data_IF_646197416402
#
_entry.id   IF_646197416402
#
_cell.length_a   1.000
_cell.length_b   1.000
_cell.length_c   1.000
_cell.angle_alpha   90.00
_cell.angle_beta   90.00
_cell.angle_gamma   90.00
#
_symmetry.space_group_name_H-M   'P 1'
#
loop_
_entity.id
_entity.type
_entity.pdbx_description
1 polymer ?
#
# COMPACT_ATOMS: atom_id res chain seq x y z
N UNK A 1 16.63 11.22 -15.20
CA UNK A 1 15.95 12.33 -15.38
C UNK A 1 16.03 13.59 -15.36
N UNK A 2 15.20 14.58 -16.16
CA UNK A 2 15.68 15.94 -15.57
C UNK A 2 15.14 16.36 -14.37
N UNK A 3 14.79 15.42 -13.41
CA UNK A 3 14.57 16.18 -11.91
C UNK A 3 15.54 15.05 -11.07
N UNK A 4 16.10 15.46 -9.72
CA UNK A 4 16.76 15.09 -8.83
C UNK A 4 15.96 14.81 -7.90
N UNK A 5 16.02 13.83 -6.50
CA UNK A 5 15.60 13.77 -5.38
C UNK A 5 16.33 14.83 -4.76
N UNK A 6 15.22 15.63 -3.72
CA UNK A 6 16.36 17.01 -2.47
C UNK A 6 16.35 16.19 -1.45
N UNK A 7 17.34 15.64 -1.41
CA UNK A 7 17.71 14.76 0.14
C UNK A 7 18.00 15.71 0.78
N UNK A 8 18.21 17.10 1.01
CA UNK A 8 19.01 17.70 2.10
C UNK A 8 17.22 18.44 2.73
N UNK A 9 16.59 18.74 1.42
CA UNK A 9 15.22 19.18 2.11
C UNK A 9 14.20 18.33 2.82
N UNK A 10 14.43 16.82 1.97
CA UNK A 10 14.05 15.52 2.78
C UNK A 10 13.86 15.37 4.37
N UNK A 11 15.73 15.53 4.49
CA UNK A 11 16.24 15.01 5.89
C UNK A 11 15.68 16.45 6.77
N UNK A 12 15.51 17.65 6.35
CA UNK A 12 15.38 18.64 7.33
C UNK A 12 13.62 18.38 7.71
N UNK A 13 12.64 18.24 6.41
CA UNK A 13 11.67 18.27 6.85
C UNK A 13 11.12 16.81 7.74
N UNK A 14 11.88 15.66 7.53
CA UNK A 14 11.93 14.74 8.75
C UNK A 14 12.45 14.95 9.59
N UNK A 15 13.59 15.63 10.12
CA UNK A 15 13.72 16.67 11.30
C UNK A 15 12.64 17.62 12.37
N UNK A 16 12.43 18.56 11.40
CA UNK A 16 11.10 19.40 11.59
C UNK A 16 9.80 18.73 12.10
N UNK A 17 9.30 17.50 11.36
CA UNK A 17 7.88 16.80 12.12
C UNK A 17 8.32 16.12 12.63
N UNK A 18 9.12 14.99 12.73
CA UNK A 18 10.02 14.54 14.67
C UNK A 18 9.76 15.34 15.46
N UNK A 19 10.05 16.45 15.32
CA UNK A 19 9.89 18.07 16.75
C UNK A 19 8.46 17.72 16.63
N UNK A 20 7.74 18.05 15.76
CA UNK A 20 6.20 18.71 15.97
C UNK A 20 5.62 17.45 16.15
N UNK A 21 5.79 16.02 16.13
CA UNK A 21 4.94 14.94 16.38
C UNK A 21 5.65 15.22 17.84
N UNK A 22 6.62 14.65 18.52
CA UNK A 22 6.87 15.19 19.98
C UNK A 22 6.45 16.06 20.82
N UNK A 23 6.32 17.22 20.12
CA UNK A 23 5.52 17.92 20.82
C UNK A 23 4.04 18.10 20.89
N UNK A 24 3.57 17.40 19.75
CA UNK A 24 2.01 17.03 19.93
C UNK A 24 1.83 16.12 20.88
N UNK A 25 2.64 15.06 21.38
CA UNK A 25 2.29 14.52 22.97
C UNK A 25 1.86 14.70 23.96
N UNK A 26 2.83 16.24 24.11
CA UNK A 26 2.69 16.90 25.09
C UNK A 26 1.42 17.96 25.15
N UNK A 27 1.14 18.42 23.91
CA UNK A 27 -0.11 19.46 24.17
C UNK A 27 -1.68 18.88 23.38
N UNK A 28 -1.43 17.60 23.05
CA UNK A 28 -2.48 16.33 22.98
C UNK A 28 -3.41 16.28 24.62
N UNK A 29 -4.81 16.60 24.78
CA UNK A 29 -5.72 16.09 25.36
C UNK A 29 -6.16 14.87 24.96
N UNK A 30 -5.95 13.89 26.24
CA UNK A 30 -6.63 12.63 25.65
C UNK A 30 -7.85 12.11 26.85
N UNK A 31 -8.28 11.45 25.90
CA UNK A 31 -9.93 11.33 26.61
C UNK A 31 -9.89 10.27 27.81
N UNK A 32 -8.87 9.28 28.13
CA UNK A 32 -8.50 8.52 28.95
C UNK A 32 -7.11 8.74 29.58
N UNK A 33 -7.30 8.52 30.89
CA UNK A 33 -6.03 8.75 31.60
C UNK A 33 -4.98 7.72 31.32
N UNK A 34 -5.35 6.70 31.26
CA UNK A 34 -4.64 5.21 31.09
C UNK A 34 -3.45 5.72 29.28
N UNK A 35 -4.67 6.25 28.33
CA UNK A 35 -4.02 6.56 27.48
C UNK A 35 -3.06 7.96 27.36
N UNK A 36 -3.42 8.65 27.83
CA UNK A 36 -1.98 9.68 28.36
C UNK A 36 -0.99 9.42 28.95
N UNK A 37 -1.29 8.24 30.09
CA UNK A 37 -0.12 7.56 30.38
C UNK A 37 0.92 7.04 30.11
N UNK A 38 0.23 6.25 28.81
CA UNK A 38 1.27 5.25 27.99
C UNK A 38 1.36 6.19 26.82
N UNK A 39 0.71 6.77 26.39
CA UNK A 39 1.35 7.58 25.53
C UNK A 39 2.74 8.70 25.49
N UNK A 40 2.38 9.38 27.39
CA UNK A 40 3.88 10.08 27.73
C UNK A 40 4.92 9.07 27.86
N UNK A 41 4.37 7.96 28.79
CA UNK A 41 5.75 6.83 29.21
C UNK A 41 6.53 6.30 27.60
N UNK A 42 5.70 6.09 26.90
CA UNK A 42 6.61 5.71 25.73
C UNK A 42 6.72 6.78 24.54
N UNK A 43 5.87 7.84 24.37
CA UNK A 43 6.32 8.90 23.08
C UNK A 43 6.52 8.21 22.20
N UNK A 44 5.26 7.20 21.60
CA UNK A 44 5.02 6.38 20.45
C UNK A 44 5.09 7.63 19.50
N UNK A 45 5.65 8.19 18.78
CA UNK A 45 5.72 8.62 17.14
C UNK A 45 5.03 7.99 15.97
N UNK A 46 4.24 8.48 14.93
CA UNK A 46 4.05 7.82 13.75
C UNK A 46 4.35 9.02 12.36
N UNK A 47 6.00 8.84 12.24
CA UNK A 47 5.93 9.62 10.76
C UNK A 47 5.85 8.34 9.60
N UNK A 48 5.10 8.83 8.40
CA UNK A 48 5.15 8.18 7.50
C UNK A 48 5.39 9.06 6.06
N UNK A 49 4.96 9.31 5.11
CA UNK A 49 5.06 9.33 3.51
C UNK A 49 3.58 9.56 3.52
N UNK A 50 3.37 10.21 2.08
CA UNK A 50 2.85 10.24 0.92
C UNK A 50 2.93 10.80 -0.37
N UNK A 51 2.99 10.66 -1.74
CA UNK A 51 3.09 10.79 -2.89
C UNK A 51 4.40 9.95 -3.51
N UNK A 52 4.50 8.47 -3.01
CA UNK A 52 5.41 8.16 -3.13
C UNK A 52 5.25 7.77 -4.84
N UNK A 53 4.17 7.31 -5.47
CA UNK A 53 4.10 6.79 -6.96
C UNK A 53 4.55 8.38 -7.65
N UNK A 54 3.81 8.94 -7.42
CA UNK A 54 4.35 10.13 -8.04
C UNK A 54 5.71 11.17 -8.05
N UNK A 55 5.98 10.71 -6.86
CA UNK A 55 7.54 10.81 -6.90
C UNK A 55 8.54 10.13 -8.19
N UNK A 56 7.66 8.69 -7.91
CA UNK A 56 8.94 7.82 -8.87
C UNK A 56 8.17 8.00 -10.41
N UNK A 57 7.29 8.91 -10.63
CA UNK A 57 6.81 8.96 -12.33
C UNK A 57 7.74 9.97 -12.60
N UNK A 58 7.80 11.69 -11.13
CA UNK A 58 8.55 12.47 -11.81
C UNK A 58 10.08 11.98 -11.83
N UNK A 59 10.75 11.02 -11.42
CA UNK A 59 11.81 10.95 -11.43
C UNK A 59 12.00 9.75 -13.04
N UNK A 60 10.92 9.47 -13.00
CA UNK A 60 10.87 8.31 -14.64
C UNK A 60 11.52 6.95 -13.68
N UNK A 61 10.91 6.11 -12.96
CA UNK A 61 11.70 5.26 -12.11
C UNK A 61 9.94 4.24 -11.99
N UNK A 62 10.08 3.01 -12.40
CA UNK A 62 9.13 2.36 -12.82
C UNK A 62 9.12 1.57 -11.20
N UNK A 63 7.70 1.63 -10.47
CA UNK A 63 7.09 1.51 -9.48
C UNK A 63 7.86 -0.12 -8.64
N UNK A 64 7.04 -1.00 -9.61
CA UNK A 64 7.52 -2.23 -9.58
C UNK A 64 9.24 -2.93 -10.69
N UNK A 65 10.03 -1.97 -10.16
CA UNK A 65 11.51 -2.06 -10.68
C UNK A 65 12.38 -2.73 -9.80
N UNK A 66 13.77 -3.27 -10.04
CA UNK A 66 14.67 -2.74 -8.84
C UNK A 66 15.26 -1.89 -8.90
N UNK A 67 15.13 -0.56 -9.70
CA UNK A 67 15.58 0.53 -9.75
C UNK A 67 14.50 1.40 -8.35
N UNK A 68 13.05 1.31 -8.83
CA UNK A 68 12.40 1.76 -7.80
C UNK A 68 12.16 1.07 -6.45
N UNK A 69 12.39 0.04 -6.33
CA UNK A 69 13.09 -0.80 -4.77
C UNK A 69 13.77 -0.32 -4.33
N UNK A 70 15.47 0.08 -4.77
CA UNK A 70 16.37 0.47 -4.65
C UNK A 70 16.36 1.61 -4.13
N UNK A 71 15.57 2.76 -4.86
CA UNK A 71 15.55 4.06 -4.50
C UNK A 71 14.21 3.90 -2.92
N UNK A 72 12.76 3.14 -3.25
CA UNK A 72 12.06 2.98 -1.91
C UNK A 72 12.94 2.28 -0.46
N UNK A 73 13.91 2.31 -0.92
CA UNK A 73 14.96 1.41 -0.30
C UNK A 73 15.41 2.30 0.79
N UNK A 74 16.29 3.13 0.55
CA UNK A 74 16.84 4.66 0.53
C UNK A 74 15.98 5.37 1.26
N UNK A 75 15.06 5.86 0.23
CA UNK A 75 13.79 6.80 0.88
C UNK A 75 13.75 6.56 2.11
N UNK A 76 13.12 5.13 2.67
CA UNK A 76 12.53 4.48 3.47
C UNK A 76 13.95 4.57 5.10
N UNK A 77 14.68 4.47 4.41
CA UNK A 77 16.14 4.53 5.61
C UNK A 77 16.18 5.14 5.92
N UNK A 78 16.52 6.60 4.84
CA UNK A 78 16.61 8.08 5.33
C UNK A 78 15.95 8.59 6.34
N UNK A 79 14.50 7.92 5.95
CA UNK A 79 13.35 8.31 6.91
C UNK A 79 13.34 8.63 8.76
N UNK A 80 13.87 6.91 8.89
CA UNK A 80 13.97 6.10 10.36
C UNK A 80 15.30 6.57 10.85
N UNK A 81 16.40 6.66 9.76
CA UNK A 81 17.87 6.94 10.30
C UNK A 81 17.83 8.61 10.80
N UNK A 82 17.09 9.86 9.98
CA UNK A 82 17.32 10.98 10.44
C UNK A 82 16.01 11.52 11.55
N UNK A 83 14.72 10.88 11.71
CA UNK A 83 13.81 10.86 12.55
C UNK A 83 14.30 10.19 13.94
N UNK A 84 15.47 9.17 14.04
CA UNK A 84 15.47 8.36 14.90
C UNK A 84 16.84 9.27 15.42
N UNK A 85 17.84 10.14 14.64
CA UNK A 85 18.90 10.94 15.10
C UNK A 85 18.19 12.22 15.58
N UNK A 86 17.19 12.31 15.19
CA UNK A 86 16.40 13.68 15.69
C UNK A 86 15.93 13.67 17.44
N UNK A 87 15.12 12.31 17.21
CA UNK A 87 14.84 12.00 18.67
C UNK A 87 15.98 11.72 19.31
N UNK A 88 17.32 11.61 18.93
CA UNK A 88 18.31 11.54 20.04
C UNK A 88 18.79 13.20 20.30
N UNK A 89 18.52 13.98 19.30
CA UNK A 89 18.92 15.19 19.60
C UNK A 89 17.35 15.90 20.40
N UNK A 90 16.57 15.33 20.25
CA UNK A 90 15.23 15.71 21.73
C UNK A 90 15.81 15.06 22.69
N UNK A 91 16.30 13.85 22.70
CA UNK A 91 16.77 13.18 24.18
C UNK A 91 17.52 14.48 25.08
N UNK A 92 18.52 14.57 24.43
CA UNK A 92 19.62 15.49 24.93
C UNK A 92 19.03 16.65 25.49
N UNK A 93 18.18 17.68 25.36
CA UNK A 93 17.39 18.31 25.21
C UNK A 93 16.32 18.62 26.31
N UNK A 94 15.65 17.48 26.10
CA UNK A 94 13.63 17.15 26.55
C UNK A 94 14.67 16.03 27.77
N UNK A 95 15.29 15.29 27.52
CA UNK A 95 15.57 13.46 28.14
C UNK A 95 14.73 12.56 27.30
N UNK A 96 15.43 11.07 27.71
CA UNK A 96 15.04 10.19 27.21
C UNK A 96 12.73 9.84 27.39
N UNK A 97 12.80 8.91 26.52
CA UNK A 97 11.59 8.74 26.60
C UNK A 97 11.62 7.62 28.30
N UNK A 98 10.29 8.03 29.40
CA UNK A 98 10.33 7.49 30.39
C UNK A 98 10.45 6.31 30.30
N UNK A 99 10.27 5.33 29.63
CA UNK A 99 10.70 3.73 29.46
C UNK A 99 12.00 3.27 28.56
N UNK A 100 12.69 4.42 28.68
CA UNK A 100 13.69 3.87 27.67
C UNK A 100 14.34 2.94 28.78
N UNK A 101 14.84 3.21 30.19
CA UNK A 101 16.52 2.10 30.39
C UNK A 101 15.19 0.94 30.51
N UNK A 102 14.08 0.43 30.49
CA UNK A 102 13.38 -1.11 30.22
C UNK A 102 12.80 -1.63 28.73
N UNK A 103 13.75 -0.70 27.97
CA UNK A 103 13.57 -1.66 26.75
C UNK A 103 15.39 -2.15 26.25
N UNK A 104 15.61 -2.80 25.05
CA UNK A 104 16.75 -3.10 24.43
C UNK A 104 18.10 -1.68 24.14
N UNK A 105 17.07 -0.92 23.84
CA UNK A 105 18.06 0.64 23.29
C UNK A 105 19.25 0.69 24.22
N UNK A 106 19.47 0.48 25.53
CA UNK A 106 20.46 0.35 26.05
C UNK A 106 21.62 -0.45 25.82
N UNK A 107 21.17 -1.67 25.05
CA UNK A 107 21.53 -2.97 24.83
C UNK A 107 22.21 -2.53 23.52
N UNK A 108 21.57 -1.72 23.13
CA UNK A 108 22.10 -0.83 21.22
C UNK A 108 21.28 -1.58 20.23
N UNK A 109 20.22 -2.23 20.92
CA UNK A 109 19.21 -2.53 19.75
C UNK A 109 18.11 -1.86 19.52
N UNK A 110 17.62 -1.84 18.42
CA UNK A 110 16.76 -1.08 17.97
C UNK A 110 15.24 -1.74 16.82
N UNK A 111 14.93 -1.44 16.50
CA UNK A 111 13.58 -2.21 16.16
C UNK A 111 13.61 -1.99 14.41
N UNK A 112 14.91 -1.90 13.97
CA UNK A 112 14.77 -1.73 12.34
C UNK A 112 15.77 -3.61 11.58
N UNK A 113 14.92 -4.23 11.12
CA UNK A 113 14.97 -4.81 10.89
C UNK A 113 16.18 -4.69 9.39
N UNK A 114 16.49 -4.31 8.91
CA UNK A 114 17.15 -4.10 7.88
C UNK A 114 18.72 -3.40 8.03
N UNK A 115 18.69 -2.83 9.36
CA UNK A 115 20.07 -2.66 10.15
C UNK A 115 21.07 -4.19 10.50
N UNK A 116 19.92 -5.34 10.94
CA UNK A 116 20.51 -6.52 11.42
C UNK A 116 20.63 -7.60 10.06
N UNK A 117 19.77 -7.44 9.35
CA UNK A 117 19.54 -8.17 8.40
C UNK A 117 19.89 -8.07 6.89
N UNK A 118 20.37 -6.90 6.42
CA UNK A 118 20.79 -6.04 5.37
C UNK A 118 22.73 -6.38 5.21
N UNK A 119 23.30 -6.63 4.58
CA UNK A 119 24.69 -6.17 4.42
C UNK A 119 24.91 -4.98 5.30
N UNK A 120 25.89 -4.14 5.43
CA UNK A 120 26.81 -3.13 6.19
C UNK A 120 26.93 -2.36 4.24
N UNK A 121 27.14 -3.12 3.54
CA UNK A 121 28.00 -2.44 2.17
C UNK A 121 25.99 -2.02 1.53
N UNK A 122 25.07 -2.29 2.01
CA UNK A 122 23.60 -1.87 1.17
C UNK A 122 22.94 -0.74 2.25
N UNK A 123 23.06 -0.40 3.62
CA UNK A 123 23.25 0.71 4.24
C UNK A 123 23.89 1.93 3.74
N UNK A 124 22.54 2.77 3.47
CA UNK A 124 23.10 4.38 3.16
C UNK A 124 24.01 5.33 3.90
N UNK A 125 23.31 4.85 5.41
CA UNK A 125 23.86 6.00 6.39
C UNK A 125 24.92 4.48 7.54
N UNK A 126 25.40 5.38 8.66
CA UNK A 126 26.12 5.07 9.81
C UNK A 126 25.29 4.83 10.88
N UNK A 127 24.47 3.62 10.73
CA UNK A 127 23.60 3.41 11.73
C UNK A 127 24.37 3.10 13.36
N UNK A 128 25.70 2.21 13.30
CA UNK A 128 26.52 1.80 14.35
C UNK A 128 26.89 3.19 15.25
N UNK A 129 26.97 4.38 14.61
CA UNK A 129 27.52 6.04 15.05
C UNK A 129 26.22 6.45 15.80
N UNK A 130 24.76 6.24 15.05
CA UNK A 130 23.42 6.20 15.58
C UNK A 130 23.27 5.70 17.29
N UNK A 131 23.62 4.43 16.93
CA UNK A 131 23.16 3.62 18.07
C UNK A 131 24.17 4.16 19.08
N UNK A 132 25.34 4.12 19.07
CA UNK A 132 26.53 4.77 20.22
C UNK A 132 25.98 5.93 20.46
N UNK A 133 25.45 7.03 19.67
CA UNK A 133 24.53 7.85 20.39
C UNK A 133 23.45 7.54 21.40
N UNK A 134 22.88 6.40 20.81
CA UNK A 134 21.68 6.20 21.59
C UNK A 134 22.10 5.70 23.04
N UNK A 135 22.93 4.94 22.93
CA UNK A 135 23.55 4.06 23.92
C UNK A 135 23.88 5.15 25.55
N UNK A 136 24.82 6.10 24.72
CA UNK A 136 25.24 7.19 25.50
C UNK A 136 23.89 8.43 26.02
N UNK A 137 23.00 9.05 25.33
CA UNK A 137 22.08 9.71 24.91
C UNK A 137 20.45 9.50 25.54
N UNK A 138 19.99 8.59 25.33
CA UNK A 138 18.67 7.59 25.19
C UNK A 138 18.75 8.44 23.54
N UNK A 139 17.10 8.09 23.63
CA UNK A 139 16.49 8.29 22.48
C UNK A 139 14.93 9.18 22.84
N UNK A 140 14.28 9.94 22.69
CA UNK A 140 12.66 10.59 23.28
C UNK A 140 12.05 9.81 23.01
N UNK A 141 11.85 8.78 21.96
CA UNK A 141 10.45 8.36 21.64
C UNK A 141 10.69 6.65 21.71
N UNK A 142 10.23 5.72 21.84
CA UNK A 142 10.13 4.24 21.72
C UNK A 142 10.60 3.45 20.05
N UNK A 143 9.51 4.51 19.22
CA UNK A 143 9.10 3.98 17.98
C UNK A 143 9.14 5.25 17.26
N UNK A 144 9.28 5.74 15.92
CA UNK A 144 9.62 7.18 15.23
C UNK A 144 8.76 6.83 13.91
N UNK A 145 8.88 5.87 13.17
CA UNK A 145 8.33 5.36 11.69
C UNK A 145 7.32 4.54 12.14
N UNK A 146 6.25 5.14 11.09
CA UNK A 146 4.73 4.54 10.49
C UNK A 146 4.66 4.65 9.53
N UNK A 147 3.77 3.95 8.24
CA UNK A 147 3.41 4.59 7.22
C UNK A 147 1.99 3.91 7.07
N UNK A 148 1.26 5.01 7.64
CA UNK A 148 -0.25 5.28 8.27
C UNK A 148 -1.50 5.37 6.56
N UNK A 149 -2.53 4.82 6.33
CA UNK A 149 -3.30 5.42 5.45
C UNK A 149 -3.42 6.98 5.33
N UNK A 150 -3.27 7.65 3.87
CA UNK A 150 -2.98 8.91 4.05
C UNK A 150 -4.31 9.75 2.94
N UNK A 151 -5.30 9.04 3.34
CA UNK A 151 -6.62 9.33 2.13
C UNK A 151 -6.96 10.57 2.32
N UNK A 152 -7.18 11.62 3.42
CA UNK A 152 -7.72 12.65 3.26
C UNK A 152 -6.33 13.90 2.86
N UNK A 153 -5.42 13.47 3.68
CA UNK A 153 -4.03 14.08 3.64
C UNK A 153 -3.64 13.99 2.04
N UNK A 154 -3.29 13.39 1.47
CA UNK A 154 -3.18 13.14 -0.03
C UNK A 154 -3.86 14.04 -0.82
N UNK A 155 -5.35 14.12 -0.75
CA UNK A 155 -6.17 14.69 -1.43
C UNK A 155 -6.05 16.25 -0.81
N UNK A 156 -5.47 16.51 -0.03
CA UNK A 156 -5.70 17.86 0.37
C UNK A 156 -3.84 18.23 -0.16
N UNK A 157 -2.82 17.67 -0.41
CA UNK A 157 -1.98 17.94 -0.74
C UNK A 157 -1.61 17.55 -2.16
N UNK A 158 -2.81 16.74 -3.14
CA UNK A 158 -2.75 16.42 -4.52
C UNK A 158 -1.71 15.75 -5.05
N UNK A 159 -1.73 14.79 -4.09
CA UNK A 159 -0.60 13.29 -4.50
C UNK A 159 -1.03 12.24 -4.20
N UNK A 160 -0.11 10.89 -4.45
CA UNK A 160 -1.02 9.73 -4.13
C UNK A 160 -0.79 9.06 -2.88
N UNK A 161 -1.60 8.19 -2.51
CA UNK A 161 -1.24 7.69 -1.02
C UNK A 161 -0.44 7.02 -0.22
N UNK A 162 0.19 7.48 0.62
CA UNK A 162 1.28 6.77 1.30
C UNK A 162 2.34 6.40 0.97
N UNK A 163 2.57 4.98 0.55
CA UNK A 163 3.40 4.29 -0.23
C UNK A 163 2.61 3.35 -1.88
N UNK A 164 1.51 4.22 -1.57
CA UNK A 164 0.57 3.13 -2.67
C UNK A 164 0.95 3.64 -3.75
N UNK A 165 1.10 2.52 -5.14
CA UNK A 165 0.55 3.12 -6.31
C UNK A 165 -0.34 3.84 -6.16
N UNK A 166 -0.80 4.23 -7.62
CA UNK A 166 -2.12 5.55 -8.03
C UNK A 166 -3.19 4.40 -8.66
N UNK A 167 -4.09 4.28 -8.03
CA UNK A 167 -5.31 3.22 -8.35
C UNK A 167 -5.56 3.14 -9.92
N UNK A 168 -5.79 4.77 -10.51
CA UNK A 168 -6.17 5.29 -11.83
C UNK A 168 -5.16 6.78 -12.05
N UNK A 169 -4.87 6.21 -13.17
CA UNK A 169 -4.08 7.86 -14.24
C UNK A 169 -5.12 8.31 -14.16
N UNK A 170 -5.95 7.73 -14.94
CA UNK A 170 -7.49 8.89 -15.39
C UNK A 170 -8.27 8.49 -14.88
N UNK A 171 -9.49 9.01 -14.28
CA UNK A 171 -10.92 8.88 -13.75
C UNK A 171 -11.77 9.69 -14.46
N UNK A 172 -13.14 8.75 -15.09
CA UNK A 172 -14.30 10.13 -15.73
C UNK A 172 -15.42 10.13 -14.99
N UNK A 173 -15.32 11.51 -14.88
CA UNK A 173 -17.06 11.85 -13.64
C UNK A 173 -17.82 12.57 -14.89
N UNK A 174 -19.21 11.33 -15.24
CA UNK A 174 -19.97 12.08 -15.40
C UNK A 174 -21.04 13.00 -14.89
N UNK A 175 -21.62 14.37 -15.33
CA UNK A 175 -22.32 15.13 -14.84
C UNK A 175 -23.00 15.24 -16.38
N UNK A 176 -24.25 16.81 -15.44
CA UNK A 176 -25.77 16.47 -16.38
C UNK A 176 -24.81 17.78 -17.70
N UNK A 177 -23.77 18.29 -17.61
CA UNK A 177 -23.34 18.62 -18.35
C UNK A 177 -22.06 18.24 -19.85
N UNK A 178 -21.70 17.15 -19.40
CA UNK A 178 -20.83 16.22 -20.03
C UNK A 178 -19.92 15.36 -19.52
N UNK A 179 -18.99 14.79 -20.15
CA UNK A 179 -17.84 13.91 -19.47
C UNK A 179 -16.65 14.76 -19.14
N UNK A 180 -16.14 14.52 -17.56
CA UNK A 180 -14.97 15.41 -17.09
C UNK A 180 -14.26 14.19 -16.99
N UNK A 181 -12.66 14.59 -16.93
CA UNK A 181 -11.64 13.47 -17.06
C UNK A 181 -10.89 13.99 -16.15
N UNK A 182 -10.44 13.59 -14.75
CA UNK A 182 -9.26 13.66 -13.66
C UNK A 182 -8.10 13.23 -13.93
N UNK A 183 -7.28 13.46 -14.49
CA UNK A 183 -6.08 12.99 -14.82
C UNK A 183 -4.84 13.63 -13.81
N UNK A 184 -3.57 12.27 -13.21
CA UNK A 184 -2.48 12.64 -12.75
C UNK A 184 -2.17 13.68 -13.36
N UNK A 185 -1.37 14.74 -12.75
CA UNK A 185 -1.19 16.06 -13.06
C UNK A 185 0.19 15.44 -13.87
N UNK A 186 1.14 14.91 -13.10
CA UNK A 186 2.62 14.64 -14.04
C UNK A 186 2.13 13.38 -14.77
N UNK A 187 0.91 13.00 -14.55
CA UNK A 187 1.36 12.16 -16.75
C UNK A 187 0.90 12.90 -17.61
N UNK A 188 -0.67 13.90 -17.05
CA UNK A 188 -0.50 15.20 -18.22
C UNK A 188 0.62 15.61 -18.57
N UNK A 189 1.17 16.37 -17.41
CA UNK A 189 2.37 17.54 -18.22
C UNK A 189 2.87 16.14 -19.31
N UNK A 190 3.51 15.12 -18.97
CA UNK A 190 4.08 14.50 -19.59
C UNK A 190 3.38 13.90 -21.26
N UNK A 191 1.81 13.63 -21.34
CA UNK A 191 1.36 13.62 -22.26
C UNK A 191 0.91 14.72 -23.09
N UNK A 192 1.37 16.08 -22.16
CA UNK A 192 1.19 17.08 -23.25
C UNK A 192 2.82 17.47 -24.04
N UNK A 193 3.87 17.36 -23.19
CA UNK A 193 5.29 16.94 -23.54
C UNK A 193 5.51 16.49 -24.66
N UNK A 194 4.78 15.31 -24.81
CA UNK A 194 5.17 14.21 -26.04
C UNK A 194 4.20 14.55 -26.90
N UNK A 195 2.98 15.25 -27.03
CA UNK A 195 1.63 16.24 -27.97
C UNK A 195 0.94 14.68 -28.39
N UNK A 196 0.22 14.08 -26.96
CA UNK A 196 -0.17 12.53 -26.96
C UNK A 196 -1.50 13.63 -26.00
N UNK A 197 -1.58 14.25 -25.58
CA UNK A 197 -2.72 14.89 -24.97
C UNK A 197 -4.05 15.06 -25.81
N UNK A 198 -5.31 14.10 -25.57
CA UNK A 198 -6.14 14.65 -26.24
C UNK A 198 -7.37 13.66 -25.68
N UNK A 199 -8.56 14.61 -25.36
CA UNK A 199 -9.88 13.92 -24.66
C UNK A 199 -10.07 12.33 -25.02
N UNK A 200 -9.89 12.07 -26.21
CA UNK A 200 -9.73 11.02 -27.22
C UNK A 200 -9.09 9.78 -26.52
N UNK A 201 -7.81 10.09 -26.40
CA UNK A 201 -6.64 9.56 -25.36
C UNK A 201 -7.16 9.25 -23.49
N UNK A 202 -7.29 10.26 -23.44
CA UNK A 202 -8.26 10.52 -21.74
C UNK A 202 -9.35 8.86 -21.69
N UNK A 203 -10.48 9.05 -22.73
CA UNK A 203 -10.99 8.13 -22.63
C UNK A 203 -10.81 6.81 -22.96
N UNK A 204 -10.05 6.55 -23.39
CA UNK A 204 -9.40 5.48 -23.64
C UNK A 204 -8.46 5.14 -22.25
N UNK A 205 -7.40 5.85 -22.16
CA UNK A 205 -6.84 5.81 -20.60
C UNK A 205 -8.61 4.79 -19.58
N UNK A 206 -8.89 5.89 -19.27
CA UNK A 206 -10.19 5.64 -18.66
C UNK A 206 -10.86 4.40 -18.88
N UNK A 207 -11.32 4.44 -19.60
CA UNK A 207 -11.60 3.44 -20.33
C UNK A 207 -11.14 1.48 -19.71
N UNK A 208 -9.72 2.08 -19.98
CA UNK A 208 -8.87 0.86 -19.68
C UNK A 208 -8.30 1.02 -18.43
N UNK A 209 -9.17 0.87 -17.14
CA UNK A 209 -8.86 1.03 -15.85
C UNK A 209 -8.46 2.25 -15.06
N UNK A 210 -8.66 3.05 -16.30
CA UNK A 210 -7.10 4.11 -15.85
C UNK A 210 -5.77 4.05 -15.92
N UNK A 211 -5.33 2.65 -16.64
CA UNK A 211 -4.10 2.71 -16.99
C UNK A 211 -3.69 2.44 -18.44
N UNK A 212 -2.30 3.31 -18.59
CA UNK A 212 -2.00 3.01 -20.16
C UNK A 212 -1.41 2.03 -20.63
N UNK A 213 -1.02 0.86 -20.02
CA UNK A 213 -0.56 -0.65 -20.51
C UNK A 213 -1.50 -0.93 -21.33
N UNK A 214 -0.66 -1.34 -22.89
CA UNK A 214 -1.48 -2.21 -23.56
C UNK A 214 -2.09 -0.86 -24.03
N UNK A 215 -1.93 0.36 -24.68
CA UNK A 215 -2.57 0.96 -25.32
C UNK A 215 -1.44 1.85 -26.60
N UNK A 216 -1.31 1.36 -27.92
CA UNK A 216 -0.48 1.43 -28.77
C UNK A 216 -0.36 2.62 -29.29
N UNK A 217 -0.98 3.71 -28.81
CA UNK A 217 -0.96 5.15 -28.88
C UNK A 217 0.61 5.88 -28.07
N UNK A 218 0.13 5.30 -26.57
CA UNK A 218 1.84 5.10 -26.16
C UNK A 218 2.48 4.72 -25.74
N UNK A 219 3.83 5.44 -25.81
CA UNK A 219 5.14 5.03 -25.62
C UNK A 219 5.46 3.89 -24.81
N UNK A 220 5.84 3.01 -25.24
CA UNK A 220 6.30 1.85 -24.05
C UNK A 220 7.02 2.44 -22.68
N UNK A 221 8.36 3.39 -22.94
CA UNK A 221 8.33 4.12 -22.01
C UNK A 221 7.61 4.52 -20.95
N UNK A 222 6.64 5.42 -21.56
CA UNK A 222 5.41 6.11 -20.83
C UNK A 222 4.38 4.56 -20.02
N UNK A 223 4.02 3.73 -20.76
CA UNK A 223 3.61 2.39 -20.12
C UNK A 223 4.50 1.89 -18.75
N UNK A 224 5.79 1.98 -19.27
CA UNK A 224 6.61 1.40 -18.16
C UNK A 224 6.84 2.27 -17.12
N UNK A 225 6.70 3.40 -17.22
CA UNK A 225 6.74 4.69 -15.47
C UNK A 225 5.78 4.60 -15.04
N UNK A 226 4.45 4.67 -16.14
CA UNK A 226 3.03 5.41 -15.32
C UNK A 226 2.40 4.01 -15.11
N UNK A 227 2.41 3.00 -14.12
CA UNK A 227 1.86 2.02 -13.70
C UNK A 227 1.03 2.19 -12.65
N UNK A 228 -0.17 1.54 -12.73
CA UNK A 228 -1.36 1.46 -11.63
C UNK A 228 -1.19 0.50 -10.90
N UNK A 229 -1.91 0.59 -9.63
CA UNK A 229 -2.32 -0.53 -8.73
C UNK A 229 -2.22 -1.84 -9.46
N UNK A 230 -3.12 -1.89 -10.19
CA UNK A 230 -3.60 -2.80 -11.26
C UNK A 230 -2.70 -3.85 -12.30
N UNK A 231 -1.89 -2.28 -12.46
CA UNK A 231 -0.53 -2.91 -13.76
C UNK A 231 0.12 -3.84 -12.62
N UNK A 232 0.18 -4.08 -11.69
CA UNK A 232 1.64 -4.41 -10.62
C UNK A 232 0.96 -5.71 -10.10
N UNK A 233 1.97 -6.98 -10.48
CA UNK A 233 1.36 -8.11 -9.97
C UNK A 233 1.40 -8.11 -8.13
N UNK A 234 0.72 -8.72 -7.62
CA UNK A 234 0.66 -8.69 -5.93
C UNK A 234 1.68 -9.04 -5.29
N UNK A 235 2.83 -10.03 -5.91
CA UNK A 235 3.98 -10.50 -5.29
C UNK A 235 4.50 -9.33 -5.55
N UNK A 236 4.80 -8.11 -6.21
CA UNK A 236 5.76 -7.08 -6.70
C UNK A 236 5.02 -5.94 -5.77
N UNK A 237 3.87 -5.96 -5.32
CA UNK A 237 3.21 -5.46 -4.35
C UNK A 237 3.91 -5.33 -2.76
N UNK A 238 4.18 -6.62 -2.29
CA UNK A 238 4.38 -7.43 -1.83
C UNK A 238 5.93 -7.42 -1.19
N UNK A 239 6.69 -7.04 -2.43
CA UNK A 239 8.32 -6.52 -2.56
C UNK A 239 8.11 -5.20 -2.69
N UNK A 240 7.93 -4.30 -2.94
CA UNK A 240 7.26 -2.99 -2.36
C UNK A 240 7.48 -2.83 -0.94
N UNK A 241 6.26 -3.11 0.14
CA UNK A 241 5.64 -3.21 1.05
C UNK A 241 7.72 -4.16 1.93
N UNK A 242 8.27 -4.90 1.68
CA UNK A 242 9.28 -5.56 2.31
C UNK A 242 10.35 -4.53 2.28
N UNK A 243 10.85 -3.93 1.17
CA UNK A 243 11.96 -2.77 1.15
C UNK A 243 11.81 -1.48 1.80
N UNK A 244 10.23 -1.41 2.30
CA UNK A 244 9.53 -0.29 3.22
C UNK A 244 10.41 -0.87 4.97
N UNK A 245 9.53 -2.32 4.57
CA UNK A 245 9.30 -2.91 6.15
C UNK A 245 10.63 -3.26 7.00
N UNK A 246 11.58 -3.40 6.44
CA UNK A 246 13.05 -3.42 6.41
C UNK A 246 13.25 -1.74 7.25
N UNK A 247 13.15 -1.08 6.85
CA UNK A 247 13.64 0.07 7.79
C UNK A 247 12.72 0.76 8.23
N UNK A 248 11.37 0.43 8.29
CA UNK A 248 9.99 1.00 9.05
C UNK A 248 9.93 0.54 10.53
N UNK A 249 10.26 1.12 11.35
CA UNK A 249 9.82 0.66 13.25
C UNK A 249 9.04 -0.09 13.37
N UNK A 250 7.65 0.83 13.07
CA UNK A 250 6.76 0.08 13.49
C UNK A 250 5.93 -1.07 12.16
N UNK A 251 4.75 -0.93 11.95
CA UNK A 251 4.11 -1.71 10.91
C UNK A 251 3.69 -0.77 9.84
N UNK A 252 3.55 -1.25 8.24
CA UNK A 252 2.82 -0.37 7.43
C UNK A 252 1.44 -0.61 6.98
N UNK A 253 0.87 0.58 6.82
CA UNK A 253 -0.63 -0.12 6.13
C UNK A 253 -0.61 0.15 4.89
N UNK A 254 -0.38 -0.74 3.63
CA UNK A 254 -0.19 -1.15 2.26
C UNK A 254 -1.53 -2.44 1.62
N UNK A 255 -2.04 -2.08 1.25
CA UNK A 255 -2.83 -2.58 0.31
C UNK A 255 -2.30 -3.41 -1.04
N UNK A 256 -2.53 -4.63 -1.21
CA UNK A 256 -1.73 -5.82 -2.08
C UNK A 256 -3.08 -5.37 -2.96
N UNK A 257 -3.36 -5.10 -4.11
CA UNK A 257 -4.68 -5.01 -5.77
C UNK A 257 -4.35 -5.74 -6.63
N UNK A 258 -5.61 -6.66 -5.96
CA UNK A 258 -5.57 -8.01 -6.72
C UNK A 258 -6.72 -7.86 -7.83
N UNK A 259 -6.53 -8.32 -9.24
CA UNK A 259 -7.66 -8.53 -10.21
C UNK A 259 -8.43 -9.35 -9.79
N UNK A 260 -9.89 -9.21 -10.14
CA UNK A 260 -10.89 -10.40 -10.03
C UNK A 260 -10.86 -11.90 -10.41
N UNK A 261 -9.82 -12.07 -10.51
CA UNK A 261 -9.77 -13.37 -11.33
C UNK A 261 -8.79 -14.26 -10.43
N UNK A 262 -8.09 -13.63 -9.64
CA UNK A 262 -7.18 -14.35 -8.43
C UNK A 262 -8.06 -14.87 -7.66
N UNK A 263 -7.40 -16.20 -7.43
CA UNK A 263 -7.75 -17.08 -6.56
C UNK A 263 -7.83 -17.39 -5.28
N UNK A 264 -8.59 -17.86 -4.42
CA UNK A 264 -8.23 -17.93 -2.67
C UNK A 264 -6.61 -18.91 -2.55
N UNK A 265 -6.16 -19.75 -3.19
CA UNK A 265 -4.78 -20.15 -3.57
C UNK A 265 -4.02 -18.92 -3.51
N UNK A 266 -4.13 -18.03 -4.28
CA UNK A 266 -3.00 -17.00 -4.65
C UNK A 266 -2.95 -15.82 -3.76
N UNK A 267 -4.56 -15.74 -3.09
CA UNK A 267 -4.47 -14.79 -1.76
C UNK A 267 -3.58 -15.66 -0.61
N UNK A 268 -4.08 -17.24 -0.04
CA UNK A 268 -3.19 -17.64 0.08
C UNK A 268 -1.36 -17.55 0.23
N UNK A 269 -1.48 -17.89 -1.25
CA UNK A 269 0.18 -17.58 -1.47
C UNK A 269 0.77 -16.09 -0.97
N UNK A 270 -0.05 -15.32 -1.16
CA UNK A 270 0.01 -13.82 -0.64
C UNK A 270 0.57 -13.70 0.67
N UNK A 271 -0.26 -14.06 1.35
CA UNK A 271 -0.27 -14.06 3.10
C UNK A 271 1.39 -15.04 3.56
N UNK A 272 1.43 -16.02 2.87
CA UNK A 272 2.66 -17.13 3.01
C UNK A 272 4.07 -15.93 2.82
N UNK A 273 3.55 -15.67 1.31
CA UNK A 273 5.07 -14.53 0.95
C UNK A 273 4.93 -13.55 1.68
N UNK A 274 3.65 -13.36 2.60
CA UNK A 274 4.38 -12.03 3.24
C UNK A 274 5.17 -12.05 4.68
N UNK A 275 4.62 -13.30 5.08
CA UNK A 275 5.26 -14.09 6.47
C UNK A 275 6.63 -14.24 5.99
N UNK A 276 6.85 -14.93 5.05
CA UNK A 276 8.68 -14.91 4.91
C UNK A 276 9.56 -13.82 4.40
N UNK A 277 8.81 -12.59 3.71
CA UNK A 277 9.42 -11.56 3.79
C UNK A 277 9.36 -10.56 4.96
N UNK A 278 9.08 -11.27 5.83
CA UNK A 278 9.06 -10.57 7.44
C UNK A 278 7.89 -9.42 7.49
N UNK A 279 6.93 -9.63 7.15
CA UNK A 279 6.22 -8.42 6.95
C UNK A 279 5.40 -8.29 8.10
N UNK A 280 5.12 -7.35 8.94
CA UNK A 280 3.96 -7.02 10.23
C UNK A 280 2.63 -6.80 10.10
N UNK A 281 2.54 -6.73 8.83
CA UNK A 281 0.89 -6.82 8.44
C UNK A 281 0.73 -6.50 7.18
N UNK A 282 -0.37 -7.20 6.42
CA UNK A 282 -0.86 -7.10 4.85
C UNK A 282 -2.42 -6.80 4.86
N UNK A 283 -2.46 -6.07 3.84
CA UNK A 283 -3.99 -6.00 3.48
C UNK A 283 -4.21 -6.51 2.05
N UNK A 284 -5.10 -6.91 1.94
CA UNK A 284 -5.89 -7.75 0.60
C UNK A 284 -6.94 -7.34 0.01
N UNK A 285 -6.65 -6.33 -1.32
CA UNK A 285 -7.95 -6.05 -1.73
C UNK A 285 -8.29 -6.70 -3.35
N UNK A 286 -8.99 -7.80 -3.42
CA UNK A 286 -9.42 -8.54 -3.96
C UNK A 286 -10.79 -7.47 -5.39
N UNK A 287 -10.53 -7.21 -6.45
CA UNK A 287 -11.50 -6.57 -7.14
C UNK A 287 -12.72 -7.48 -6.78
N UNK A 288 -14.01 -6.49 -6.94
CA UNK A 288 -14.87 -7.56 -6.92
C UNK A 288 -15.85 -8.08 -5.89
N UNK A 289 -14.72 -7.79 -4.89
CA UNK A 289 -15.03 -8.40 -3.35
C UNK A 289 -16.26 -7.53 -2.25
N UNK A 290 -17.20 -6.28 -2.99
CA UNK A 290 -17.51 -5.36 -2.52
C UNK A 290 -18.74 -4.84 -3.34
N UNK A 291 -19.85 -4.96 -2.98
CA UNK A 291 -21.22 -4.36 -3.23
C UNK A 291 -20.73 -3.11 -3.56
N UNK A 292 -20.23 -2.15 -3.08
CA UNK A 292 -20.63 -1.26 -3.11
C UNK A 292 -18.77 -0.46 -3.87
N UNK A 293 -18.24 -0.14 -4.34
CA UNK A 293 -16.71 0.57 -4.39
C UNK A 293 -16.97 2.03 -4.18
N UNK A 294 -15.65 2.57 -3.15
CA UNK A 294 -16.10 4.25 -3.45
C UNK A 294 -15.21 4.26 -4.55
N UNK A 295 -14.25 3.77 -5.12
CA UNK A 295 -13.81 4.23 -6.60
C UNK A 295 -14.75 3.30 -7.43
N UNK A 296 -15.71 4.04 -8.14
CA UNK A 296 -16.31 3.48 -9.40
C UNK A 296 -15.33 3.43 -10.49
N UNK A 297 -15.18 2.32 -10.83
CA UNK A 297 -14.09 1.99 -12.24
C UNK A 297 -15.40 1.70 -13.47
N UNK A 298 -15.64 3.52 -13.46
CA UNK A 298 -17.00 3.54 -14.49
C UNK A 298 -16.49 3.49 -15.93
N UNK A 299 -17.28 2.41 -16.43
CA UNK A 299 -17.50 1.73 -17.87
C UNK A 299 -18.43 0.48 -17.95
N UNK A 300 -19.57 0.44 -18.28
CA UNK A 300 -20.62 -0.49 -18.15
C UNK A 300 -19.39 -1.49 -19.10
N UNK A 301 -18.55 -1.24 -20.20
CA UNK A 301 -18.36 -2.22 -20.45
C UNK A 301 -16.64 -2.26 -20.18
N UNK A 302 -16.42 -2.31 -19.02
CA UNK A 302 -15.03 -2.04 -18.36
C UNK A 302 -14.75 -4.37 -18.79
N UNK A 303 -13.97 -4.38 -19.53
CA UNK A 303 -13.11 -5.76 -19.41
C UNK A 303 -11.72 -5.98 -19.04
N UNK A 304 -11.39 -6.89 -18.30
CA UNK A 304 -10.00 -7.09 -18.23
C UNK A 304 -9.49 -6.89 -19.43
N UNK A 305 -8.44 -6.21 -20.28
CA UNK A 305 -7.66 -6.73 -21.63
C UNK A 305 -6.15 -6.98 -21.38
N UNK A 306 -5.84 -6.77 -20.14
CA UNK A 306 -4.42 -7.45 -19.70
C UNK A 306 -4.19 -9.06 -18.56
N UNK A 307 -2.94 -9.51 -18.82
CA UNK A 307 -2.68 -10.30 -17.91
C UNK A 307 -1.28 -9.39 -17.29
N UNK A 308 -1.44 -9.87 -15.83
CA UNK A 308 -0.33 -9.26 -14.75
C UNK A 308 0.45 -10.19 -14.33
N UNK A 309 2.10 -10.26 -14.58
CA UNK A 309 3.27 -11.09 -14.56
C UNK A 309 3.92 -10.62 -12.89
N UNK A 310 4.37 -11.72 -12.42
CA UNK A 310 5.58 -10.72 -11.64
C UNK A 310 6.73 -10.74 -12.41
N UNK A 311 7.37 -9.63 -11.99
CA UNK A 311 8.50 -9.55 -12.45
C UNK A 311 9.61 -10.25 -12.19
N UNK A 312 10.55 -10.41 -13.01
CA UNK A 312 11.68 -11.49 -13.49
C UNK A 312 12.31 -11.13 -11.97
N UNK A 313 12.72 -9.88 -11.46
CA UNK A 313 13.57 -9.36 -9.98
C UNK A 313 13.21 -10.17 -9.12
N UNK A 314 11.67 -10.35 -9.34
CA UNK A 314 10.67 -10.81 -8.13
C UNK A 314 11.35 -12.15 -8.17
N UNK A 315 10.56 -13.05 -8.95
CA UNK A 315 11.41 -14.33 -9.39
C UNK A 315 12.88 -14.88 -8.85
N UNK A 316 13.35 -14.50 -9.33
CA UNK A 316 14.55 -14.04 -8.67
C UNK A 316 14.94 -13.75 -7.19
N UNK A 317 14.36 -13.52 -6.64
CA UNK A 317 14.36 -13.02 -4.99
C UNK A 317 13.72 -14.15 -4.81
N UNK A 318 12.19 -14.53 -5.08
CA UNK A 318 11.94 -15.71 -4.49
C UNK A 318 12.54 -17.23 -4.64
N UNK A 319 13.02 -17.32 -5.67
CA UNK A 319 14.36 -18.58 -5.96
C UNK A 319 15.58 -18.16 -4.84
N UNK A 320 15.89 -17.43 -4.50
CA UNK A 320 17.47 -17.38 -4.30
C UNK A 320 17.08 -17.11 -2.77
N UNK A 321 15.87 -16.59 -1.79
CA UNK A 321 15.84 -15.94 -0.45
C UNK A 321 15.02 -16.77 -0.14
N UNK A 322 13.64 -17.69 -0.61
CA UNK A 322 12.87 -18.14 -0.31
C UNK A 322 13.12 -19.77 0.48
N UNK A 323 13.74 -20.19 1.46
CA UNK A 323 14.10 -21.62 1.64
C UNK A 323 12.87 -22.72 2.02
N UNK A 324 11.69 -22.02 2.48
CA UNK A 324 11.28 -22.54 2.96
C UNK A 324 10.72 -23.85 1.80
N UNK A 325 10.52 -25.02 1.72
CA UNK A 325 10.27 -26.13 0.54
C UNK A 325 8.62 -25.96 0.34
N UNK A 326 8.32 -26.16 1.17
CA UNK A 326 6.41 -25.70 1.21
C UNK A 326 5.77 -23.96 0.83
N UNK A 327 6.62 -23.29 1.39
CA UNK A 327 6.11 -21.92 0.64
C UNK A 327 7.00 -21.47 -0.33
N UNK A 328 7.85 -22.23 -0.89
CA UNK A 328 8.40 -21.66 -2.07
C UNK A 328 7.40 -22.85 -3.04
N UNK A 329 6.94 -23.97 -2.87
CA UNK A 329 6.01 -24.79 -3.73
C UNK A 329 4.79 -24.23 -3.89
N UNK A 330 4.35 -23.38 -3.22
CA UNK A 330 2.72 -22.53 -2.99
C UNK A 330 2.80 -21.63 -3.81
N UNK A 331 4.01 -20.95 -3.84
CA UNK A 331 4.23 -19.30 -4.60
C UNK A 331 4.29 -19.64 -5.46
N UNK A 332 5.47 -20.97 -6.05
CA UNK A 332 5.28 -20.84 -7.49
C UNK A 332 4.43 -21.74 -8.12
N UNK A 333 3.44 -22.14 -7.44
CA UNK A 333 2.11 -23.00 -7.90
C UNK A 333 1.15 -21.32 -7.89
N UNK A 334 1.21 -20.69 -7.73
CA UNK A 334 0.64 -19.50 -7.68
C UNK A 334 1.11 -18.15 -8.54
N UNK A 335 2.05 -18.73 -9.00
CA UNK A 335 3.13 -17.80 -10.18
C UNK A 335 2.94 -18.75 -11.86
N UNK A 336 2.77 -19.64 -11.71
CA UNK A 336 2.02 -20.25 -12.60
C UNK A 336 1.16 -19.45 -13.28
N UNK A 337 1.53 -19.20 -14.57
CA UNK A 337 0.25 -17.97 -15.60
C UNK A 337 -0.79 -19.53 -16.01
N UNK A 338 -2.03 -19.65 -15.21
CA UNK A 338 -3.41 -20.51 -15.37
C UNK A 338 -3.76 -19.91 -16.47
N UNK A 339 -3.21 -20.52 -17.50
CA UNK A 339 -4.31 -20.12 -19.11
C UNK A 339 -5.53 -20.04 -18.96
N UNK A 340 -6.45 -19.46 -19.73
CA UNK A 340 -7.46 -18.83 -19.57
C UNK A 340 -8.70 -19.96 -19.98
N UNK A 341 -8.05 -21.26 -20.47
CA UNK A 341 -8.29 -22.98 -20.64
C UNK A 341 -8.42 -23.66 -19.29
N UNK A 342 -7.79 -23.57 -18.34
CA UNK A 342 -7.19 -24.05 -16.83
C UNK A 342 -8.01 -23.33 -15.91
N UNK A 343 -8.17 -22.27 -16.05
CA UNK A 343 -9.82 -21.34 -15.37
C UNK A 343 -11.03 -21.92 -15.57
N UNK A 344 -10.86 -22.11 -17.10
CA UNK A 344 -12.10 -22.45 -17.57
C UNK A 344 -12.62 -24.29 -17.28
N UNK A 345 -11.54 -25.14 -16.67
CA UNK A 345 -11.85 -26.27 -16.33
C UNK A 345 -12.17 -26.16 -14.68
N UNK A 346 -11.72 -25.34 -13.70
CA UNK A 346 -11.93 -25.27 -12.45
C UNK A 346 -13.07 -24.34 -12.11
N UNK A 347 -13.39 -23.36 -12.97
CA UNK A 347 -15.10 -23.06 -12.84
C UNK A 347 -15.56 -24.50 -12.87
N UNK A 348 -15.91 -25.68 -11.69
CA UNK A 348 -16.95 -26.04 -11.04
C UNK A 348 -18.15 -24.51 -11.37
N UNK A 349 -18.95 -24.77 -12.49
CA UNK A 349 -20.32 -24.70 -12.57
C UNK A 349 -20.83 -24.31 -10.94
N UNK A 350 -20.49 -23.47 -10.04
CA UNK A 350 -21.64 -23.04 -9.05
C UNK A 350 -22.38 -22.11 -10.53
N UNK A 351 -23.75 -23.53 -10.78
CA UNK A 351 -24.80 -22.73 -11.01
C UNK A 351 -24.85 -21.57 -10.49
N UNK A 352 -25.29 -20.83 -10.95
CA UNK A 352 -26.01 -19.66 -9.99
C UNK A 352 -26.74 -20.05 -9.51
N UNK A 353 -27.05 -20.36 -8.20
CA UNK A 353 -28.27 -21.16 -7.57
C UNK A 353 -29.25 -20.29 -8.27
N UNK A 354 -30.50 -21.17 -8.77
CA UNK A 354 -31.28 -20.89 -9.31
C UNK A 354 -32.08 -19.53 -8.21
N UNK A 355 -32.21 -19.00 -8.38
CA UNK A 355 -32.47 -17.82 -7.33
C UNK A 355 -34.14 -18.22 -7.09
N UNK A 356 -33.89 -19.42 -6.08
CA UNK A 356 -35.01 -19.67 -5.19
C UNK A 356 -35.56 -18.76 -4.83
N UNK A 357 -36.42 -18.14 -5.04
CA UNK A 357 -37.37 -17.11 -4.81
C UNK A 357 -37.64 -17.62 -2.92
N UNK A 358 -37.10 -16.55 -2.29
CA UNK A 358 -37.17 -16.98 -0.81
C UNK A 358 -38.47 -16.84 -0.56
N UNK A 359 -39.35 -17.81 -0.85
CA UNK A 359 -40.99 -17.68 -0.49
C UNK A 359 -41.48 -17.57 1.15
N UNK A 360 -41.81 -17.04 1.77
CA UNK A 360 -42.37 -16.90 3.12
C UNK A 360 -42.60 -18.61 3.62
N UNK A 361 -41.93 -18.84 4.56
CA UNK A 361 -42.51 -20.40 5.01
C UNK A 361 -43.88 -20.53 5.57
N UNK A 362 -44.12 -19.45 5.83
CA UNK A 362 -45.21 -18.94 6.35
C UNK A 362 -47.01 -19.14 5.34
N UNK A 363 -46.67 -18.25 4.15
CA UNK A 363 -47.60 -17.58 3.05
C UNK A 363 -47.04 -17.75 1.56
N UNK A 364 -45.79 -18.38 1.92
CA UNK A 364 -45.98 -18.78 0.19
C UNK A 364 -45.86 -17.59 -0.48
N UNK A 365 -45.34 -16.03 -0.36
CA UNK A 365 -44.88 -15.02 -0.94
C UNK A 365 -43.40 -14.30 -0.82
N UNK A 366 -42.57 -13.60 -1.60
CA UNK A 366 -41.67 -13.36 -1.40
C UNK A 366 -41.05 -12.15 -0.58
N UNK A 367 -40.00 -12.80 0.14
CA UNK A 367 -39.19 -12.36 1.21
C UNK A 367 -38.47 -11.01 1.04
N UNK A 368 -38.61 -10.01 1.13
CA UNK A 368 -37.73 -8.55 1.47
C UNK A 368 -36.54 -8.84 2.71
N UNK A 369 -35.19 -8.49 1.86
CA UNK A 369 -34.05 -8.22 2.70
C UNK A 369 -34.13 -6.88 3.22
N UNK A 370 -33.96 -6.89 4.62
CA UNK A 370 -34.21 -5.49 5.26
C UNK A 370 -33.08 -5.49 6.51
N UNK A 371 -31.99 -4.63 6.64
CA UNK A 371 -30.92 -4.48 8.21
C UNK A 371 -30.41 -6.36 8.46
N UNK A 372 -30.21 -6.92 7.52
CA UNK A 372 -29.88 -8.30 8.05
C UNK A 372 -31.26 -9.24 8.41
N UNK A 373 -32.44 -9.15 8.35
CA UNK A 373 -33.47 -10.05 8.53
C UNK A 373 -34.23 -9.86 6.88
N UNK A 374 -34.81 -11.35 6.16
CA UNK A 374 -35.96 -11.65 5.43
C UNK A 374 -36.97 -11.41 6.23
N UNK A 375 -38.23 -10.58 5.78
CA UNK A 375 -38.90 -10.36 6.19
C UNK A 375 -40.41 -10.12 5.20
N UNK A 376 -41.29 -10.47 5.62
CA UNK A 376 -42.90 -11.12 4.51
C UNK A 376 -42.96 -10.27 4.85
N UNK A 377 -43.81 -9.08 4.16
CA UNK A 377 -44.83 -7.86 4.03
C UNK A 377 -45.79 -8.34 4.59
N UNK A 378 -46.72 -9.76 3.45
CA UNK A 378 -48.01 -9.86 3.86
C UNK A 378 -48.27 -10.41 5.20
N UNK A 379 -47.52 -11.43 5.78
CA UNK A 379 -47.90 -12.21 6.93
C UNK A 379 -46.93 -11.77 7.93
N UNK A 380 -45.85 -10.45 7.70
CA UNK A 380 -45.21 -9.71 9.39
C UNK A 380 -43.82 -11.71 9.23
N UNK A 381 -43.64 -12.42 9.21
CA UNK A 381 -42.78 -13.35 9.34
C UNK A 381 -41.68 -12.47 8.85
N UNK A 382 -40.53 -12.78 10.24
CA UNK A 382 -39.17 -12.28 9.83
C UNK A 382 -38.26 -13.82 10.74
N UNK A 383 -37.38 -13.36 9.81
CA UNK A 383 -35.91 -14.72 9.72
C UNK A 383 -34.99 -13.56 9.50
N UNK A 384 -33.65 -13.40 10.80
CA UNK A 384 -32.76 -12.87 10.29
C UNK A 384 -31.92 -14.36 10.44
N UNK A 385 -30.77 -14.01 10.20
CA UNK A 385 -29.94 -15.15 9.82
C UNK A 385 -28.64 -14.55 10.74
N UNK A 386 -28.62 -14.98 11.75
CA UNK A 386 -27.35 -14.71 12.67
C UNK A 386 -25.45 -14.82 12.42
N UNK A 387 -25.03 -14.36 11.75
CA UNK A 387 -23.97 -14.49 11.39
C UNK A 387 -23.00 -14.04 12.83
#
# INVERSE_FOLDING_TARGET
GQYEFDWQKYEEIVRKTTRFLDNVIDVNHYPVPEINVASKESRRIGLGVMGVADLLYKLRIPYNSKEGYEFMGKLSEALSYYSMEESVALSQSRGAFPLCSKTEYPEGKIPIAGYYEKPKQRHYYDWDALITKIQKHGIRHVLTTTVAPTGTLSMLADCSNGMEPTFALVFEKRVTVGRFFYTNKIFEEVLRENGLYSDELLAKVADNYGSVKGIEEIPEWIQNIFVTAMDIHWTDHLMAQAVWQDWIGNAIAKTINMPNDVSAEDVKAAYLLAHELGLKGITVYRDGSRHKQVLHMTGENSQKTFEVTATDYLHDYITNNIKNPYILKQINEALKVTTPQELLRENHVVAEPEIEEKLCPTCKNTLVLTEGCHICIECGYSGCTSG
#
